data_IF_200034283916
#
_entry.id   IF_200034283916
#
_cell.length_a   1.000
_cell.length_b   1.000
_cell.length_c   1.000
_cell.angle_alpha   90.00
_cell.angle_beta   90.00
_cell.angle_gamma   90.00
#
_symmetry.space_group_name_H-M   'P 1'
#
loop_
_entity.id
_entity.type
_entity.pdbx_description
1 polymer ?
#
# COMPACT_ATOMS: atom_id res chain seq x y z
N UNK A 1 -41.80 5.20 27.65
CA UNK A 1 -42.22 3.52 28.60
C UNK A 1 -41.63 2.64 28.14
N UNK A 2 -41.02 1.70 29.03
CA UNK A 2 -40.11 0.35 28.54
C UNK A 2 -40.96 -0.51 28.50
N UNK A 3 -41.03 -1.09 26.74
CA UNK A 3 -41.90 -2.72 27.28
C UNK A 3 -41.20 -3.40 27.33
N UNK A 4 -41.50 -4.58 28.34
CA UNK A 4 -40.76 -5.74 28.25
C UNK A 4 -41.12 -6.90 27.69
N UNK A 5 -40.78 -7.44 26.57
CA UNK A 5 -40.81 -8.90 26.23
C UNK A 5 -39.69 -9.39 26.28
N UNK A 6 -40.17 -11.00 27.26
CA UNK A 6 -39.93 -11.92 27.51
C UNK A 6 -39.61 -13.55 26.31
N UNK A 7 -38.81 -13.36 25.80
CA UNK A 7 -38.32 -14.76 24.76
C UNK A 7 -37.18 -14.86 24.46
N UNK A 8 -36.76 -16.13 25.34
CA UNK A 8 -35.32 -16.65 25.42
C UNK A 8 -33.85 -15.59 25.37
N UNK A 9 -34.19 -14.90 26.50
CA UNK A 9 -31.91 -15.11 27.30
C UNK A 9 -31.34 -14.14 26.85
N UNK A 10 -31.49 -13.59 25.85
CA UNK A 10 -30.51 -12.79 25.86
C UNK A 10 -30.51 -10.95 25.78
N UNK A 11 -30.70 -10.07 27.01
CA UNK A 11 -31.17 -8.41 27.05
C UNK A 11 -30.50 -7.49 26.14
N UNK A 12 -31.24 -7.54 24.87
CA UNK A 12 -31.20 -6.38 24.02
C UNK A 12 -31.51 -4.94 24.49
N UNK A 13 -30.47 -4.41 25.03
CA UNK A 13 -31.34 -3.24 24.97
C UNK A 13 -31.00 -2.00 24.07
N UNK A 14 -32.28 -1.22 23.25
CA UNK A 14 -32.41 -0.52 22.29
C UNK A 14 -33.21 0.58 22.91
N UNK A 15 -31.79 1.26 23.25
CA UNK A 15 -32.35 2.88 22.99
C UNK A 15 -32.60 3.54 22.05
N UNK A 16 -33.78 3.77 21.45
CA UNK A 16 -33.91 4.43 20.76
C UNK A 16 -34.12 6.27 21.32
N UNK A 17 -32.66 6.87 21.09
CA UNK A 17 -32.88 8.09 21.33
C UNK A 17 -33.51 9.02 20.11
N UNK A 18 -34.42 9.26 20.51
CA UNK A 18 -35.44 10.57 20.32
C UNK A 18 -35.06 11.78 20.61
N UNK A 19 -34.10 12.43 19.62
CA UNK A 19 -34.05 13.90 19.38
C UNK A 19 -35.24 14.93 19.85
N UNK A 20 -35.25 15.66 20.90
CA UNK A 20 -36.56 16.62 20.82
C UNK A 20 -35.83 18.17 21.22
N UNK A 21 -35.31 18.64 20.76
CA UNK A 21 -34.96 20.23 20.34
C UNK A 21 -35.87 21.10 21.55
N UNK A 22 -35.31 21.59 22.80
CA UNK A 22 -35.73 23.28 22.58
C UNK A 22 -34.68 24.52 22.76
N UNK A 23 -34.01 25.71 21.52
CA UNK A 23 -34.20 26.97 21.62
C UNK A 23 -33.66 27.46 23.05
N UNK A 24 -32.61 28.06 23.08
CA UNK A 24 -32.28 30.08 23.16
C UNK A 24 -31.79 30.00 24.76
N UNK A 25 -31.12 29.92 24.97
CA UNK A 25 -30.22 31.20 25.63
C UNK A 25 -28.98 31.87 25.09
N UNK A 26 -28.56 33.02 24.12
CA UNK A 26 -27.21 33.66 24.58
C UNK A 26 -27.39 34.35 25.79
N UNK A 27 -26.26 34.81 26.57
CA UNK A 27 -25.37 36.26 26.54
C UNK A 27 -23.83 35.94 25.64
N UNK A 28 -23.35 37.44 25.26
CA UNK A 28 -22.40 37.80 24.85
C UNK A 28 -21.12 37.20 25.66
N UNK A 29 -19.99 37.06 25.37
CA UNK A 29 -18.60 36.79 25.90
C UNK A 29 -17.79 37.04 24.67
N UNK A 30 -17.30 37.90 23.85
CA UNK A 30 -16.18 37.60 23.30
C UNK A 30 -14.92 37.43 24.26
N UNK A 31 -14.17 36.56 23.64
CA UNK A 31 -12.73 36.58 23.89
C UNK A 31 -11.72 37.23 22.45
N UNK A 32 -11.59 38.12 22.43
CA UNK A 32 -10.45 38.41 21.96
C UNK A 32 -9.87 37.91 20.58
N UNK A 33 -9.64 38.41 19.64
CA UNK A 33 -8.64 37.92 18.91
C UNK A 33 -7.24 38.10 19.29
N UNK A 34 -6.04 37.62 19.73
CA UNK A 34 -4.71 36.72 19.43
C UNK A 34 -4.32 36.98 18.32
N UNK A 35 -4.15 38.10 17.78
CA UNK A 35 -3.29 38.03 16.67
C UNK A 35 -1.84 37.70 17.16
N UNK A 36 -1.56 36.43 17.33
CA UNK A 36 -0.12 35.83 17.33
C UNK A 36 0.84 36.41 15.94
N UNK A 37 1.48 37.55 15.80
CA UNK A 37 2.28 38.26 15.04
C UNK A 37 3.66 37.13 15.69
N UNK A 38 3.64 36.46 14.36
CA UNK A 38 5.18 35.27 15.27
C UNK A 38 5.52 35.23 13.10
N UNK A 39 6.98 35.98 13.42
CA UNK A 39 8.06 35.45 12.71
C UNK A 39 7.97 36.77 11.80
N UNK A 40 9.43 37.54 12.07
CA UNK A 40 9.72 38.31 11.29
C UNK A 40 11.58 38.35 12.05
N UNK A 41 11.93 37.46 12.93
CA UNK A 41 13.79 37.18 13.15
C UNK A 41 14.33 37.05 11.45
N UNK A 42 14.69 38.04 11.13
CA UNK A 42 16.04 38.01 10.23
C UNK A 42 17.14 38.02 10.55
N UNK A 43 17.34 36.84 11.06
CA UNK A 43 19.07 36.54 11.52
C UNK A 43 19.54 36.35 9.95
N UNK A 44 20.07 37.26 9.77
CA UNK A 44 20.94 37.54 8.99
C UNK A 44 22.11 36.99 9.46
N UNK A 45 22.56 35.86 9.68
CA UNK A 45 24.17 35.79 9.50
C UNK A 45 24.97 35.78 8.31
N UNK A 46 25.88 36.56 7.87
CA UNK A 46 26.74 36.39 7.01
C UNK A 46 28.00 37.26 7.27
N UNK A 47 29.04 36.80 7.26
CA UNK A 47 30.64 37.95 7.44
C UNK A 47 31.17 36.92 8.96
N UNK A 48 32.45 35.94 8.46
CA UNK A 48 33.77 35.90 8.14
C UNK A 48 34.74 36.49 9.54
N UNK A 49 35.23 35.28 9.75
CA UNK A 49 36.38 35.58 10.41
C UNK A 49 36.91 34.87 10.05
N UNK A 50 38.17 34.85 9.69
CA UNK A 50 39.53 33.93 8.72
C UNK A 50 40.41 33.48 10.80
N UNK A 51 40.19 32.03 10.69
CA UNK A 51 41.34 32.08 11.61
C UNK A 51 42.11 30.48 11.15
N UNK A 52 43.09 30.53 10.76
CA UNK A 52 43.83 30.03 10.07
C UNK A 52 44.21 28.37 11.43
N UNK A 53 44.69 27.23 10.78
CA UNK A 53 46.19 26.53 11.06
C UNK A 53 45.67 25.23 11.21
N UNK A 54 45.89 24.37 10.11
CA UNK A 54 46.37 22.63 10.59
C UNK A 54 46.70 21.99 9.33
N UNK A 55 47.85 21.86 9.24
CA UNK A 55 48.45 21.12 8.44
C UNK A 55 48.28 19.32 8.26
N UNK A 56 48.11 19.02 7.35
CA UNK A 56 48.02 17.11 7.71
C UNK A 56 48.06 16.69 5.84
N UNK A 57 48.77 16.73 4.92
CA UNK A 57 49.23 15.85 3.81
C UNK A 57 48.34 15.51 3.03
N UNK A 58 48.60 15.37 1.84
CA UNK A 58 48.09 14.65 0.65
C UNK A 58 48.46 13.40 0.64
N UNK A 59 47.90 12.64 -0.31
CA UNK A 59 48.53 12.02 -1.33
C UNK A 59 47.36 12.04 -2.98
N UNK A 60 48.09 11.89 -3.78
CA UNK A 60 47.44 12.05 -4.97
C UNK A 60 47.26 10.61 -5.57
N UNK A 61 46.34 9.95 -6.41
CA UNK A 61 46.85 9.05 -7.71
C UNK A 61 45.63 9.25 -8.46
N UNK A 62 45.95 9.76 -9.70
CA UNK A 62 45.23 10.12 -10.78
C UNK A 62 45.40 9.10 -11.61
N UNK A 63 44.62 7.96 -12.12
CA UNK A 63 44.70 7.43 -13.50
C UNK A 63 43.31 7.43 -14.57
N UNK A 64 43.78 8.83 -15.55
CA UNK A 64 42.58 8.88 -16.45
C UNK A 64 42.83 7.80 -17.31
N UNK A 65 41.89 6.86 -17.85
CA UNK A 65 41.75 6.26 -19.21
C UNK A 65 40.36 6.83 -20.01
N UNK A 66 40.49 7.61 -21.26
CA UNK A 66 39.20 7.44 -21.96
C UNK A 66 39.96 6.35 -22.96
N UNK A 67 38.56 5.99 -23.33
CA UNK A 67 38.29 5.56 -24.55
C UNK A 67 36.30 5.72 -25.59
N UNK A 68 36.79 6.17 -26.41
CA UNK A 68 35.51 6.74 -27.36
C UNK A 68 35.61 5.93 -28.66
N UNK A 69 34.72 5.83 -29.73
CA UNK A 69 32.74 5.85 -30.09
C UNK A 69 32.95 4.29 -30.88
N UNK A 70 31.80 4.37 -31.23
CA UNK A 70 30.61 3.75 -32.58
C UNK A 70 30.96 2.40 -32.64
N UNK A 71 30.34 1.53 -33.31
CA UNK A 71 29.40 1.77 -34.61
C UNK A 71 28.65 0.54 -34.83
N UNK A 72 27.20 0.29 -35.83
CA UNK A 72 26.41 -0.44 -36.16
C UNK A 72 25.19 -0.60 -35.60
N UNK A 73 24.32 -1.07 -36.03
CA UNK A 73 23.51 -0.68 -36.97
C UNK A 73 21.93 -1.02 -36.83
N UNK A 74 21.13 -0.16 -38.11
CA UNK A 74 19.60 -0.13 -38.03
C UNK A 74 19.53 -1.92 -38.72
N UNK A 75 17.96 -2.27 -38.00
CA UNK A 75 17.76 -3.06 -39.23
C UNK A 75 15.78 -2.65 -39.34
N UNK A 76 14.98 -1.70 -39.79
CA UNK A 76 14.28 -1.72 -40.67
C UNK A 76 14.34 -2.22 -42.13
N UNK A 77 13.37 -4.03 -42.04
CA UNK A 77 13.33 -4.17 -43.40
C UNK A 77 11.43 -4.05 -43.78
N UNK A 78 11.05 -3.23 -44.33
CA UNK A 78 10.42 -3.05 -45.34
C UNK A 78 10.57 -3.57 -46.96
N UNK A 79 9.57 -4.50 -46.93
CA UNK A 79 9.74 -5.07 -48.30
C UNK A 79 9.28 -6.86 -48.31
N UNK A 80 8.11 -7.14 -49.40
CA UNK A 80 7.69 -6.80 -50.23
C UNK A 80 6.60 -7.58 -50.50
N UNK A 81 5.66 -7.31 -51.13
CA UNK A 81 4.34 -8.26 -51.45
C UNK A 81 4.28 -9.55 -52.66
N UNK A 82 3.90 -10.34 -51.95
CA UNK A 82 3.19 -11.08 -53.23
C UNK A 82 2.03 -12.02 -52.53
N UNK A 83 1.02 -10.91 -53.78
CA UNK A 83 -0.03 -11.32 -54.40
C UNK A 83 -0.23 -12.23 -55.35
N UNK A 84 -0.42 -13.64 -54.51
CA UNK A 84 -1.25 -14.61 -55.83
C UNK A 84 -2.72 -15.03 -54.60
N UNK A 85 -3.96 -15.21 -55.42
CA UNK A 85 -5.40 -15.30 -55.01
C UNK A 85 -4.96 -17.19 -55.60
N UNK A 86 -6.68 -17.55 -55.38
CA UNK A 86 -6.79 -18.73 -54.85
C UNK A 86 -6.91 -20.06 -55.66
N UNK A 87 -7.44 -21.31 -54.93
CA UNK A 87 -8.68 -21.83 -55.58
C UNK A 87 -9.61 -22.23 -54.57
N UNK A 88 -10.91 -22.16 -55.02
CA UNK A 88 -12.25 -22.35 -54.21
C UNK A 88 -12.50 -24.01 -55.04
N UNK A 89 -13.64 -24.47 -54.09
CA UNK A 89 -14.07 -24.78 -52.98
C UNK A 89 -14.78 -25.82 -53.17
N UNK A 90 -14.86 -27.08 -52.19
CA UNK A 90 -15.64 -28.26 -51.86
C UNK A 90 -15.50 -28.81 -50.54
N UNK A 91 -16.11 -29.70 -49.77
CA UNK A 91 -17.39 -29.41 -49.41
C UNK A 91 -17.64 -30.46 -48.04
N UNK A 92 -18.17 -29.41 -47.05
CA UNK A 92 -19.03 -30.82 -46.10
C UNK A 92 -18.54 -32.09 -45.55
N UNK A 93 -18.60 -32.14 -44.08
CA UNK A 93 -19.36 -32.91 -43.23
C UNK A 93 -18.07 -33.62 -42.22
N UNK A 94 -18.56 -33.39 -41.19
CA UNK A 94 -18.75 -34.05 -39.71
C UNK A 94 -17.12 -35.45 -39.49
N UNK A 95 -16.17 -34.85 -38.44
CA UNK A 95 -16.12 -35.94 -37.65
C UNK A 95 -15.97 -35.68 -36.33
N UNK A 96 -16.90 -35.98 -35.16
CA UNK A 96 -16.69 -35.80 -33.67
C UNK A 96 -15.68 -36.12 -33.07
N UNK A 97 -14.33 -35.11 -33.02
CA UNK A 97 -13.60 -35.50 -31.75
C UNK A 97 -13.73 -34.75 -30.64
N UNK A 98 -13.35 -35.18 -29.48
CA UNK A 98 -13.36 -34.64 -28.23
C UNK A 98 -13.34 -33.03 -27.84
N UNK A 99 -13.73 -32.15 -27.38
CA UNK A 99 -13.34 -31.02 -27.12
C UNK A 99 -11.67 -31.19 -26.35
N UNK A 100 -10.86 -31.08 -27.15
CA UNK A 100 -9.59 -31.09 -26.66
C UNK A 100 -9.99 -29.55 -25.85
N UNK A 101 -10.43 -29.53 -24.51
CA UNK A 101 -9.72 -28.73 -23.30
C UNK A 101 -8.56 -27.73 -23.81
N UNK A 102 -8.76 -26.63 -24.47
CA UNK A 102 -7.49 -25.57 -25.02
C UNK A 102 -7.55 -25.31 -23.34
N UNK A 103 -6.52 -25.85 -22.98
CA UNK A 103 -5.99 -25.28 -21.45
C UNK A 103 -5.00 -24.14 -21.99
N UNK A 104 -5.68 -22.90 -21.64
CA UNK A 104 -4.95 -21.63 -22.39
C UNK A 104 -4.24 -21.42 -21.31
N UNK A 105 -3.31 -20.61 -22.24
CA UNK A 105 -1.66 -20.59 -21.24
C UNK A 105 -1.75 -19.34 -20.11
N UNK A 106 -1.41 -19.75 -19.12
CA UNK A 106 -0.47 -18.80 -17.78
C UNK A 106 -2.44 -18.33 -17.03
N UNK A 107 -2.61 -18.55 -16.13
CA UNK A 107 -3.50 -17.79 -16.07
C UNK A 107 -2.65 -17.70 -14.29
N UNK A 108 -1.91 -15.90 -14.48
CA UNK A 108 -1.36 -15.49 -14.02
C UNK A 108 -1.92 -14.84 -12.75
N UNK A 109 -3.58 -14.92 -12.60
CA UNK A 109 -4.14 -13.94 -12.00
C UNK A 109 -5.13 -14.97 -10.83
N UNK A 110 -6.02 -14.31 -10.03
CA UNK A 110 -7.04 -15.37 -9.31
C UNK A 110 -8.22 -15.61 -10.27
N UNK A 111 -8.81 -16.99 -10.10
CA UNK A 111 -9.75 -17.11 -11.08
C UNK A 111 -11.08 -16.43 -10.59
N UNK A 112 -10.94 -15.55 -9.58
CA UNK A 112 -12.12 -14.31 -9.06
C UNK A 112 -11.43 -13.12 -8.76
N UNK A 113 -10.72 -12.26 -10.11
CA UNK A 113 -10.38 -11.24 -9.47
C UNK A 113 -10.81 -10.14 -8.48
N UNK A 114 -12.37 -9.56 -9.02
CA UNK A 114 -13.35 -8.71 -8.83
C UNK A 114 -13.27 -8.94 -6.82
N UNK A 115 -13.35 -10.37 -6.64
CA UNK A 115 -13.90 -10.40 -5.23
C UNK A 115 -12.55 -10.38 -4.75
N UNK A 116 -10.55 -10.81 -4.93
CA UNK A 116 -9.61 -10.85 -4.74
C UNK A 116 -9.18 -9.12 -4.74
N UNK A 117 -10.04 -8.77 -5.24
CA UNK A 117 -9.60 -7.40 -5.16
C UNK A 117 -10.50 -6.53 -3.57
N UNK A 118 -11.49 -6.75 -3.74
CA UNK A 118 -12.34 -6.30 -2.66
C UNK A 118 -11.86 -7.25 -1.38
N UNK A 119 -11.75 -8.31 -1.23
CA UNK A 119 -10.93 -8.47 0.05
C UNK A 119 -9.38 -7.80 0.13
N UNK A 120 -8.45 -8.03 -0.57
CA UNK A 120 -7.02 -6.77 -0.65
C UNK A 120 -7.65 -5.81 0.30
N UNK A 121 -8.58 -4.95 -0.92
CA UNK A 121 -8.97 -3.61 -0.36
C UNK A 121 -9.14 -3.37 1.50
N UNK A 122 -10.51 -4.31 1.64
CA UNK A 122 -10.45 -4.49 2.85
C UNK A 122 -9.94 -4.77 3.93
N UNK A 123 -9.23 -6.35 3.76
CA UNK A 123 -8.23 -6.53 4.70
C UNK A 123 -7.05 -5.50 4.58
N UNK A 124 -6.45 -4.65 3.82
CA UNK A 124 -5.15 -3.92 3.98
C UNK A 124 -6.17 -2.80 5.07
N UNK A 125 -7.17 -2.12 4.86
CA UNK A 125 -7.84 -1.24 5.48
C UNK A 125 -7.87 -1.92 6.84
N UNK A 126 -8.37 -3.20 7.12
CA UNK A 126 -8.16 -3.59 8.44
C UNK A 126 -6.70 -3.48 9.03
N UNK A 127 -5.59 -3.54 8.38
CA UNK A 127 -4.68 -4.25 8.67
C UNK A 127 -3.90 -2.56 9.38
N UNK A 128 -4.43 -1.68 8.86
CA UNK A 128 -3.75 -0.19 8.89
C UNK A 128 -4.59 0.20 9.59
N UNK A 129 -5.77 0.32 9.71
CA UNK A 129 -6.78 0.92 10.79
C UNK A 129 -6.14 0.90 12.24
N UNK A 130 -5.67 2.44 12.62
CA UNK A 130 -5.93 2.06 14.31
C UNK A 130 -6.80 1.78 15.39
N UNK A 131 -7.94 1.40 14.99
CA UNK A 131 -9.12 0.95 15.79
C UNK A 131 -9.11 -0.53 15.86
N UNK A 132 -8.56 -1.11 14.91
CA UNK A 132 -8.17 -2.86 14.72
C UNK A 132 -7.67 -2.96 15.85
N UNK A 133 -7.99 -4.49 16.58
CA UNK A 133 -7.21 -5.20 16.97
C UNK A 133 -6.50 -5.42 16.61
N UNK A 134 -5.29 -6.26 18.00
CA UNK A 134 -3.92 -6.87 17.33
C UNK A 134 -4.56 -8.09 17.00
N UNK A 135 -5.60 -8.65 17.50
CA UNK A 135 -5.76 -10.34 16.70
C UNK A 135 -6.54 -10.13 15.33
N UNK A 136 -6.86 -8.91 15.39
CA UNK A 136 -7.31 -8.99 13.69
C UNK A 136 -6.57 -8.52 12.63
N UNK A 137 -6.09 -7.65 13.32
CA UNK A 137 -4.49 -7.39 12.45
C UNK A 137 -3.71 -8.89 12.40
N UNK A 138 -3.64 -9.86 12.76
CA UNK A 138 -2.94 -10.87 13.06
C UNK A 138 -3.53 -11.78 11.60
N UNK A 139 -5.12 -11.66 11.63
CA UNK A 139 -6.17 -12.37 10.76
C UNK A 139 -5.86 -12.03 9.39
N UNK A 140 -5.49 -10.99 8.95
CA UNK A 140 -5.27 -10.43 8.06
C UNK A 140 -3.87 -10.11 7.16
N UNK A 141 -2.76 -10.60 8.27
CA UNK A 141 -1.33 -10.58 7.95
C UNK A 141 -1.36 -12.24 7.93
N UNK A 142 -0.46 -12.55 6.48
CA UNK A 142 0.42 -13.68 6.12
C UNK A 142 1.30 -14.07 7.63
N UNK A 143 1.07 -15.69 7.99
CA UNK A 143 1.47 -15.48 9.31
C UNK A 143 1.49 -15.07 10.51
N UNK A 144 0.42 -14.36 10.83
CA UNK A 144 0.08 -13.06 11.37
C UNK A 144 0.11 -13.56 12.69
N UNK A 145 0.10 -14.97 13.68
CA UNK A 145 0.27 -15.81 14.72
C UNK A 145 2.04 -15.75 15.25
N UNK A 146 2.77 -16.07 14.52
CA UNK A 146 3.67 -15.98 14.25
C UNK A 146 4.89 -14.71 14.27
N UNK A 147 4.04 -13.80 13.12
CA UNK A 147 4.55 -12.44 13.46
C UNK A 147 3.96 -11.45 14.69
N UNK A 148 3.53 -12.00 15.81
CA UNK A 148 2.85 -11.01 16.53
C UNK A 148 4.31 -10.20 17.13
N UNK A 149 5.17 -10.65 17.19
CA UNK A 149 6.69 -9.39 18.05
C UNK A 149 6.66 -8.29 16.92
N UNK A 150 6.92 -8.55 15.53
CA UNK A 150 7.17 -7.70 14.37
C UNK A 150 5.72 -6.82 14.32
N UNK A 151 4.99 -6.95 14.46
CA UNK A 151 3.26 -6.04 14.51
C UNK A 151 3.08 -5.75 15.62
N UNK A 152 4.01 -6.04 16.98
CA UNK A 152 4.16 -4.65 18.26
C UNK A 152 5.21 -3.69 17.64
N UNK A 153 6.15 -3.99 17.38
CA UNK A 153 7.51 -3.30 16.83
C UNK A 153 6.69 -2.27 16.51
N UNK A 154 6.01 -2.59 15.01
CA UNK A 154 5.51 -1.58 13.92
C UNK A 154 4.20 -0.60 14.58
N UNK A 155 3.78 -1.42 15.70
CA UNK A 155 2.25 -0.70 16.22
C UNK A 155 3.02 0.19 17.44
N UNK A 156 4.19 -0.35 18.30
CA UNK A 156 4.49 0.42 19.26
C UNK A 156 5.37 1.96 18.77
N UNK A 157 5.66 1.93 17.85
CA UNK A 157 6.20 3.01 17.28
C UNK A 157 5.48 3.96 16.83
N UNK A 158 5.45 5.15 17.21
CA UNK A 158 4.78 6.18 17.40
C UNK A 158 3.95 6.54 16.10
N UNK A 159 4.78 6.31 14.72
CA UNK A 159 3.98 6.47 13.38
C UNK A 159 3.25 5.31 13.19
N UNK A 160 3.44 4.04 13.17
CA UNK A 160 3.22 2.79 12.56
C UNK A 160 1.61 2.61 13.66
N UNK A 161 1.56 2.71 14.86
CA UNK A 161 0.26 2.82 14.89
C UNK A 161 -0.88 3.60 15.14
N UNK A 162 -0.77 4.62 14.37
CA UNK A 162 -1.83 5.55 13.98
C UNK A 162 -1.92 6.24 12.62
N UNK A 163 -1.00 5.17 11.73
CA UNK A 163 -1.36 5.10 10.20
C UNK A 163 -2.56 4.46 9.61
N UNK A 164 -3.29 5.21 8.95
CA UNK A 164 -4.71 4.30 7.88
C UNK A 164 -3.82 4.31 6.16
N UNK A 165 -4.51 3.50 5.60
CA UNK A 165 -3.96 2.83 4.26
C UNK A 165 -5.08 3.09 3.49
N UNK A 166 -4.72 3.69 2.14
CA UNK A 166 -6.17 3.49 1.04
C UNK A 166 -4.93 3.33 0.24
N UNK A 167 -5.82 2.00 -0.64
CA UNK A 167 -5.29 1.22 -1.92
C UNK A 167 -5.77 1.92 -3.01
N UNK A 168 -4.45 1.83 -3.66
CA UNK A 168 -4.45 2.47 -4.83
C UNK A 168 -4.63 1.74 -6.26
N UNK A 169 -3.48 1.15 -6.25
CA UNK A 169 -3.75 0.25 -7.45
C UNK A 169 -3.59 -1.33 -6.95
N UNK A 170 -3.79 -2.31 -7.41
CA UNK A 170 -3.71 -3.71 -6.91
C UNK A 170 -3.22 -4.63 -8.51
N UNK A 171 -2.09 -4.94 -8.76
CA UNK A 171 -1.58 -5.78 -9.93
C UNK A 171 -1.49 -7.13 -8.97
N UNK A 172 -2.11 -8.21 -10.21
CA UNK A 172 -2.00 -9.86 -9.68
C UNK A 172 -1.02 -10.44 -9.98
N UNK A 173 -0.18 -10.73 -9.77
CA UNK A 173 1.29 -11.49 -10.22
C UNK A 173 1.07 -12.97 -10.03
N UNK A 174 0.50 -13.46 -9.58
CA UNK A 174 -0.28 -14.76 -9.63
C UNK A 174 -1.27 -15.17 -9.43
N UNK A 175 -2.01 -16.70 -9.26
CA UNK A 175 -3.02 -17.00 -8.98
C UNK A 175 -3.45 -16.49 -7.34
N UNK A 176 -2.28 -16.68 -6.59
CA UNK A 176 -1.88 -16.31 -4.95
C UNK A 176 -1.56 -15.03 -4.23
N UNK A 177 -0.71 -14.17 -5.60
CA UNK A 177 -0.01 -12.93 -5.34
C UNK A 177 -0.53 -12.07 -5.89
N UNK A 178 0.09 -10.29 -5.43
CA UNK A 178 -0.80 -9.55 -5.97
C UNK A 178 0.51 -8.61 -5.65
N UNK A 179 0.71 -7.49 -6.33
CA UNK A 179 1.32 -6.38 -6.05
C UNK A 179 0.54 -5.09 -5.51
N UNK A 180 0.53 -4.78 -4.59
CA UNK A 180 -0.46 -3.54 -4.03
C UNK A 180 0.22 -2.25 -3.76
N UNK A 181 0.32 -0.80 -4.41
CA UNK A 181 0.13 0.22 -4.31
C UNK A 181 -0.41 1.08 -3.68
N UNK A 182 -0.24 1.89 -2.38
CA UNK A 182 -1.05 2.40 -1.61
C UNK A 182 -0.87 3.58 -0.69
N UNK A 183 -1.43 4.28 -0.24
CA UNK A 183 -0.99 5.85 0.30
C UNK A 183 -1.19 5.57 2.00
N UNK A 184 -0.07 5.71 2.61
CA UNK A 184 -0.34 5.83 4.13
C UNK A 184 -0.98 7.34 4.30
N UNK A 185 -1.25 7.34 5.56
CA UNK A 185 -2.15 8.09 6.10
C UNK A 185 -2.20 8.55 7.79
N UNK A 186 -1.89 9.88 7.89
CA UNK A 186 -1.43 10.19 9.68
C UNK A 186 -2.96 11.02 9.59
N UNK A 187 -3.32 10.79 10.68
CA UNK A 187 -4.78 11.66 11.18
C UNK A 187 -5.23 12.28 9.34
N UNK A 188 -5.40 11.49 8.88
CA UNK A 188 -6.18 11.85 7.30
C UNK A 188 -5.59 12.59 6.47
N UNK A 189 -3.89 12.90 6.62
CA UNK A 189 -3.25 13.57 6.16
C UNK A 189 -1.97 12.54 5.18
N UNK A 190 -1.62 12.85 3.83
CA UNK A 190 -0.68 12.25 3.49
C UNK A 190 0.60 11.90 3.95
N UNK A 191 1.30 10.93 4.35
CA UNK A 191 2.26 10.50 5.09
C UNK A 191 3.21 10.03 4.39
N UNK A 192 2.74 9.27 2.98
CA UNK A 192 3.60 7.93 2.28
C UNK A 192 2.80 7.65 1.15
N UNK A 193 2.88 8.76 0.07
CA UNK A 193 2.28 7.89 -0.99
C UNK A 193 2.99 7.19 -1.77
N UNK A 194 1.95 6.53 -2.59
CA UNK A 194 2.55 5.20 -3.56
C UNK A 194 3.74 4.17 -2.66
N UNK A 195 3.33 4.42 -1.44
CA UNK A 195 4.06 3.21 -1.05
C UNK A 195 3.84 1.58 -1.73
N UNK A 196 4.58 0.91 -2.04
CA UNK A 196 4.76 -0.45 -2.72
C UNK A 196 4.65 -1.63 -1.39
N UNK A 197 3.66 -2.69 -1.63
CA UNK A 197 3.87 -3.53 -0.74
C UNK A 197 3.26 -4.58 -1.75
N UNK A 198 2.73 -5.89 -1.30
CA UNK A 198 2.41 -7.22 -1.44
C UNK A 198 1.26 -7.35 -0.59
N UNK A 199 0.18 -8.12 -1.93
CA UNK A 199 -0.61 -9.21 -0.70
C UNK A 199 -0.20 -11.01 -0.99
N UNK A 200 -1.00 -11.46 -0.25
CA UNK A 200 -0.81 -13.18 -0.32
C UNK A 200 -2.05 -13.73 -0.41
N UNK A 201 -2.57 -14.89 -1.19
CA UNK A 201 -3.49 -15.64 -0.82
C UNK A 201 -2.65 -16.76 0.15
N UNK A 202 -4.41 -16.47 1.61
CA UNK A 202 -3.21 -17.79 2.47
C UNK A 202 -4.42 -18.46 2.72
N UNK A 203 -4.60 -19.51 3.16
CA UNK A 203 -5.94 -20.65 3.60
C UNK A 203 -7.14 -19.88 3.19
N UNK A 204 -7.67 -19.23 1.73
CA UNK A 204 -8.78 -18.86 1.28
C UNK A 204 -8.79 -17.38 1.69
N UNK A 205 -8.15 -16.64 2.42
CA UNK A 205 -8.06 -15.34 2.36
C UNK A 205 -6.92 -14.26 2.04
N UNK A 206 -7.00 -13.78 1.33
CA UNK A 206 -6.03 -12.52 0.80
C UNK A 206 -5.49 -11.62 1.96
N UNK A 207 -4.21 -12.12 2.23
CA UNK A 207 -3.52 -11.08 3.58
C UNK A 207 -2.42 -10.08 3.17
N UNK A 208 -2.06 -9.21 4.11
CA UNK A 208 -1.18 -8.48 3.78
C UNK A 208 -0.09 -9.43 4.21
N UNK A 209 1.13 -9.16 3.47
CA UNK A 209 2.24 -10.18 3.21
C UNK A 209 3.46 -9.77 4.38
N UNK A 210 3.75 -10.84 4.53
CA UNK A 210 5.34 -10.45 5.85
C UNK A 210 6.33 -9.44 5.32
N UNK A 211 6.25 -9.91 4.18
CA UNK A 211 7.48 -8.18 3.55
C UNK A 211 7.28 -7.17 3.38
N UNK A 212 5.62 -7.06 3.12
CA UNK A 212 5.09 -5.18 3.17
C UNK A 212 5.19 -5.15 5.20
N UNK A 213 4.71 -5.69 5.70
CA UNK A 213 5.19 -5.60 7.03
C UNK A 213 6.79 -5.08 7.20
N UNK A 214 7.51 -5.90 6.96
CA UNK A 214 8.83 -5.94 7.17
C UNK A 214 9.40 -4.62 6.42
N UNK A 215 9.21 -4.46 5.51
CA UNK A 215 9.64 -3.31 4.68
C UNK A 215 9.21 -1.70 5.85
N UNK A 216 7.92 -1.88 6.24
CA UNK A 216 7.36 -0.65 6.60
C UNK A 216 8.53 -0.64 8.54
N UNK A 217 8.63 -1.87 9.41
CA UNK A 217 9.31 -1.98 10.32
C UNK A 217 10.90 -1.44 9.81
N UNK A 218 11.62 -1.35 8.37
CA UNK A 218 12.77 -1.16 7.86
C UNK A 218 12.54 0.00 8.37
N UNK A 219 11.63 0.53 7.24
CA UNK A 219 11.47 2.41 7.43
C UNK A 219 11.22 3.12 8.80
N UNK A 220 11.18 2.58 9.99
CA UNK A 220 10.84 3.67 11.16
C UNK A 220 12.52 4.03 11.59
N UNK A 221 13.44 2.92 11.02
CA UNK A 221 14.79 3.62 11.40
C UNK A 221 15.23 3.32 12.56
N UNK A 222 14.46 2.28 13.63
CA UNK A 222 14.04 2.38 15.37
C UNK A 222 14.35 0.92 15.53
N UNK A 223 13.99 0.10 14.68
CA UNK A 223 13.34 -1.70 14.82
C UNK A 223 14.54 -2.36 13.91
N UNK A 224 15.33 -3.43 14.91
CA UNK A 224 15.91 -4.03 14.48
C UNK A 224 14.66 -4.97 13.83
N UNK A 225 15.00 -5.63 12.31
CA UNK A 225 14.00 -6.40 11.96
C UNK A 225 13.73 -8.00 13.33
N UNK A 226 12.47 -8.11 13.28
CA UNK A 226 12.43 -9.37 14.64
C UNK A 226 12.31 -10.79 13.47
N UNK A 227 12.18 -11.97 14.24
CA UNK A 227 12.36 -13.04 13.60
C UNK A 227 11.30 -13.24 12.93
N UNK A 228 11.01 -13.67 11.32
CA UNK A 228 10.22 -13.41 10.46
C UNK A 228 10.61 -12.19 9.07
N UNK A 229 11.24 -11.25 10.14
CA UNK A 229 12.05 -10.59 9.11
C UNK A 229 13.79 -10.57 9.12
#
# INVERSE_FOLDING_TARGET
MCLSITADGLHYAFCKLTLKEPGACRPDRHPVVSQMVLGSDLRRANGRGSGAAGRGTALAAALILLLAPALAACSDDSGGGGDSPPPTPSVERTTSEPAEETVSASASAPADTAAAEQEIKKNWKAFFDPATSTKEKQAVLENGDEMGPVLAAFSGDERGGQVEAEVRKIEFTSATGADVTYTLLLEGATALPDAAGTAVEQDGTWKVSVKTLCGLVALSGNATPGPGC
#
